data_IF_485872297047
#
_entry.id   IF_485872297047
#
_cell.length_a   1.000
_cell.length_b   1.000
_cell.length_c   1.000
_cell.angle_alpha   90.00
_cell.angle_beta   90.00
_cell.angle_gamma   90.00
#
_symmetry.space_group_name_H-M   'P 1'
#
loop_
_entity.id
_entity.type
_entity.pdbx_description
1 polymer ?
#
# COMPACT_ATOMS: atom_id res chain seq x y z
N UNK A 1 -16.10 15.51 -3.25
CA UNK A 1 -15.37 14.04 -4.23
C UNK A 1 -15.96 12.81 -4.14
N UNK A 2 -16.88 12.25 -5.20
CA UNK A 2 -17.23 11.04 -5.23
C UNK A 2 -16.06 9.30 -4.87
N UNK A 3 -16.76 8.74 -4.00
CA UNK A 3 -15.78 7.71 -3.85
C UNK A 3 -16.64 6.16 -4.17
N UNK A 4 -16.22 5.54 -5.54
CA UNK A 4 -16.65 4.60 -5.78
C UNK A 4 -15.78 3.71 -6.70
N UNK A 5 -15.58 2.05 -6.39
CA UNK A 5 -14.36 1.62 -6.77
C UNK A 5 -14.83 0.00 -6.44
N UNK A 6 -15.11 -0.91 -7.42
CA UNK A 6 -15.13 -2.42 -6.96
C UNK A 6 -14.46 -3.29 -7.95
N UNK A 7 -13.62 -2.74 -8.78
CA UNK A 7 -12.87 -3.18 -9.41
C UNK A 7 -11.53 -2.25 -10.31
N UNK A 8 -10.57 -2.97 -10.81
CA UNK A 8 -9.48 -2.04 -10.88
C UNK A 8 -9.17 -1.45 -12.65
N UNK A 9 -10.69 -1.93 -13.60
CA UNK A 9 -10.32 -1.69 -14.56
C UNK A 9 -12.01 -1.03 -15.18
N UNK A 10 -12.91 -0.97 -14.63
CA UNK A 10 -13.71 0.31 -14.68
C UNK A 10 -13.29 2.17 -15.16
N UNK A 11 -13.89 2.42 -15.65
CA UNK A 11 -13.26 4.39 -15.85
C UNK A 11 -13.03 4.91 -14.98
N UNK A 12 -11.61 5.31 -14.70
CA UNK A 12 -11.19 5.79 -13.23
C UNK A 12 -11.88 7.88 -13.89
N UNK A 13 -12.53 8.32 -12.49
CA UNK A 13 -12.96 9.49 -12.70
C UNK A 13 -12.14 10.69 -12.27
N UNK A 14 -11.83 9.31 -10.73
CA UNK A 14 -11.48 10.40 -9.98
C UNK A 14 -10.45 9.85 -9.36
N UNK A 15 -9.07 10.60 -8.80
CA UNK A 15 -7.67 9.94 -8.54
C UNK A 15 -7.12 11.03 -7.22
N UNK A 16 -6.27 9.87 -6.69
CA UNK A 16 -5.53 10.67 -5.53
C UNK A 16 -3.65 10.41 -6.37
N UNK A 17 -2.94 11.69 -6.73
CA UNK A 17 -1.41 11.31 -7.20
C UNK A 17 -0.79 11.80 -6.33
N UNK A 18 0.10 11.02 -6.07
CA UNK A 18 1.47 11.38 -4.55
C UNK A 18 2.21 12.75 -5.45
N UNK A 19 3.43 12.93 -4.18
CA UNK A 19 4.45 13.78 -4.22
C UNK A 19 5.15 13.12 -3.73
N UNK A 20 7.07 13.51 -4.24
CA UNK A 20 7.90 13.54 -3.96
C UNK A 20 8.47 14.15 -2.97
N UNK A 21 7.67 15.61 -2.55
CA UNK A 21 8.46 16.61 -1.46
C UNK A 21 8.87 16.08 -0.70
N UNK A 22 10.33 16.38 -0.33
CA UNK A 22 10.92 16.47 1.04
C UNK A 22 11.02 14.71 1.62
N UNK A 23 10.57 13.31 0.52
CA UNK A 23 11.07 12.39 0.80
C UNK A 23 12.59 11.78 1.58
N UNK A 24 12.37 11.21 2.31
CA UNK A 24 13.42 10.57 3.36
C UNK A 24 13.45 9.19 3.72
N UNK A 25 14.65 8.39 3.55
CA UNK A 25 14.85 7.38 4.02
C UNK A 25 14.84 7.10 5.09
N UNK A 26 14.17 6.23 5.94
CA UNK A 26 13.94 6.58 7.19
C UNK A 26 15.02 5.51 8.13
N UNK A 27 15.11 5.86 9.54
CA UNK A 27 16.28 4.79 9.93
C UNK A 27 15.79 3.16 10.10
N UNK A 28 16.30 2.60 9.94
CA UNK A 28 16.55 0.75 9.95
C UNK A 28 15.76 0.43 10.90
N UNK A 29 14.59 -0.42 10.99
CA UNK A 29 14.31 -1.50 11.64
C UNK A 29 13.55 -2.53 10.54
N UNK A 30 13.10 -3.17 11.64
CA UNK A 30 13.15 -4.30 11.31
C UNK A 30 11.39 -4.49 9.89
N UNK A 31 10.75 -3.41 10.32
CA UNK A 31 9.71 -3.15 9.49
C UNK A 31 10.12 -2.26 7.72
N UNK A 32 11.19 -1.64 8.13
CA UNK A 32 11.66 -1.30 6.97
C UNK A 32 12.58 -2.15 6.32
N UNK A 33 12.83 -3.13 6.68
CA UNK A 33 14.24 -4.90 6.46
C UNK A 33 13.23 -5.87 5.49
N UNK A 34 12.14 -5.96 6.69
CA UNK A 34 11.15 -6.52 5.57
C UNK A 34 10.48 -6.16 4.75
N UNK A 35 9.64 -4.71 4.53
CA UNK A 35 9.58 -4.49 3.15
C UNK A 35 10.75 -4.65 1.89
N UNK A 36 11.42 -3.93 2.37
CA UNK A 36 12.77 -3.63 1.09
C UNK A 36 13.80 -4.29 1.04
N UNK A 37 14.46 -4.49 2.34
CA UNK A 37 15.97 -4.92 2.75
C UNK A 37 16.36 -6.05 3.18
N UNK A 38 15.12 -6.98 3.03
CA UNK A 38 15.42 -8.46 4.07
C UNK A 38 16.79 -9.09 3.71
N UNK A 39 17.63 -8.59 2.51
CA UNK A 39 18.97 -9.17 1.94
C UNK A 39 19.98 -8.39 3.07
N UNK A 40 19.72 -7.36 3.27
CA UNK A 40 21.18 -6.44 3.44
C UNK A 40 20.65 -6.18 5.25
N UNK A 41 22.30 -6.18 5.73
CA UNK A 41 22.33 -6.00 7.30
C UNK A 41 21.64 -4.60 7.86
N UNK A 42 21.46 -4.14 8.87
CA UNK A 42 21.41 -3.21 9.36
C UNK A 42 22.11 -2.01 9.17
N UNK A 43 23.82 -2.25 9.08
CA UNK A 43 24.55 -1.56 8.70
C UNK A 43 24.83 -0.71 7.40
N UNK A 44 23.89 -2.01 6.45
CA UNK A 44 24.23 -1.10 5.22
C UNK A 44 23.09 -0.63 5.11
N UNK A 45 22.07 -0.62 5.24
CA UNK A 45 20.64 0.03 5.62
C UNK A 45 20.97 1.56 5.62
N UNK A 46 21.83 1.44 7.31
CA UNK A 46 21.91 2.48 7.83
C UNK A 46 22.74 3.52 6.86
N UNK A 47 23.41 3.14 5.90
CA UNK A 47 24.32 4.41 4.88
C UNK A 47 23.57 4.63 3.73
N UNK A 48 22.31 4.44 3.89
CA UNK A 48 21.21 4.95 2.99
C UNK A 48 20.00 6.42 3.40
N UNK A 49 20.10 6.61 4.71
CA UNK A 49 19.32 7.19 5.75
C UNK A 49 19.60 8.38 5.61
N UNK A 50 18.57 9.46 5.00
CA UNK A 50 18.91 10.78 4.96
C UNK A 50 17.51 11.15 3.17
N UNK A 51 17.71 12.49 2.98
CA UNK A 51 17.12 13.10 2.02
C UNK A 51 17.58 12.37 1.26
N UNK A 52 16.72 12.39 -0.25
CA UNK A 52 16.90 12.09 -1.52
C UNK A 52 17.42 13.33 -2.07
N UNK A 53 18.67 12.99 -2.77
CA UNK A 53 19.15 14.04 -3.90
C UNK A 53 17.77 15.05 -4.08
N UNK A 54 18.28 16.71 -4.54
CA UNK A 54 16.89 17.34 -5.63
C UNK A 54 16.88 16.77 -6.03
N UNK A 55 17.76 16.86 -7.50
CA UNK A 55 17.77 16.29 -8.67
C UNK A 55 16.14 15.10 -8.80
N UNK A 56 16.82 13.74 -7.72
CA UNK A 56 15.60 12.25 -7.44
C UNK A 56 14.50 13.08 -7.16
N UNK A 57 13.76 14.11 -6.15
CA UNK A 57 13.28 14.97 -5.95
C UNK A 57 12.26 15.38 -6.98
N UNK A 58 13.43 16.55 -7.27
CA UNK A 58 12.68 16.95 -9.07
C UNK A 58 12.03 16.11 -10.15
N UNK A 59 13.00 15.18 -10.49
CA UNK A 59 12.49 14.46 -11.24
C UNK A 59 11.08 13.29 -11.12
N UNK A 60 10.80 12.81 -9.86
CA UNK A 60 10.02 12.21 -9.44
C UNK A 60 8.81 12.87 -9.35
N UNK A 61 8.57 14.17 -8.67
CA UNK A 61 7.66 15.20 -8.85
C UNK A 61 7.12 15.93 -10.69
N UNK A 62 8.03 16.03 -10.96
CA UNK A 62 7.86 15.99 -12.81
C UNK A 62 6.91 14.97 -13.61
N UNK A 63 7.53 13.73 -12.68
CA UNK A 63 6.53 12.59 -13.46
C UNK A 63 5.09 12.39 -13.11
N UNK A 64 4.90 12.43 -11.59
CA UNK A 64 3.81 12.61 -11.24
C UNK A 64 2.84 14.06 -11.81
N UNK A 65 3.89 14.83 -12.00
CA UNK A 65 2.81 16.01 -12.42
C UNK A 65 2.10 15.54 -14.17
N UNK A 66 3.30 15.24 -14.99
CA UNK A 66 3.05 14.87 -16.29
C UNK A 66 2.32 13.58 -16.18
N UNK A 67 2.40 13.04 -15.30
CA UNK A 67 0.92 12.07 -15.29
C UNK A 67 -0.56 12.15 -14.43
N UNK A 68 -0.08 13.64 -13.68
CA UNK A 68 -1.51 13.99 -12.95
C UNK A 68 -1.89 15.17 -14.61
N UNK A 69 -1.20 15.31 -14.91
CA UNK A 69 -2.01 16.26 -16.84
C UNK A 69 -2.15 15.76 -17.99
N UNK A 70 -1.77 14.13 -17.86
CA UNK A 70 -2.15 13.22 -18.75
C UNK A 70 -3.29 12.62 -18.12
N UNK A 71 -3.55 12.27 -16.86
CA UNK A 71 -5.28 12.23 -16.75
C UNK A 71 -6.27 13.53 -16.59
N UNK A 72 -5.55 14.53 -16.09
CA UNK A 72 -6.66 15.52 -16.47
C UNK A 72 -6.74 15.87 -17.86
N UNK A 73 -6.21 15.93 -19.12
CA UNK A 73 -6.44 15.69 -20.71
C UNK A 73 -7.29 14.70 -20.83
N UNK A 74 -7.62 13.73 -20.05
CA UNK A 74 -8.34 12.35 -19.99
C UNK A 74 -10.02 12.67 -19.45
N UNK A 75 -10.07 13.43 -18.69
CA UNK A 75 -10.85 13.93 -18.13
C UNK A 75 -11.21 13.35 -16.89
N UNK A 76 -10.20 12.76 -16.01
CA UNK A 76 -9.85 12.62 -15.19
C UNK A 76 -9.92 13.85 -13.76
N UNK A 77 -10.42 13.50 -12.54
CA UNK A 77 -10.18 14.75 -11.41
C UNK A 77 -8.75 14.07 -10.49
N UNK A 78 -8.73 15.29 -10.54
CA UNK A 78 -6.70 14.60 -10.03
C UNK A 78 -6.78 15.25 -8.64
N UNK A 79 -6.31 14.81 -7.66
CA UNK A 79 -6.09 15.16 -5.83
C UNK A 79 -4.62 15.18 -5.77
N UNK A 80 -4.38 16.05 -5.11
CA UNK A 80 -2.81 16.04 -5.03
C UNK A 80 -2.63 16.02 -2.95
N UNK A 81 -1.71 15.29 -2.69
CA UNK A 81 -1.56 15.67 -1.10
C UNK A 81 -0.61 16.88 -0.57
N UNK A 82 -1.11 17.36 0.63
CA UNK A 82 -0.17 18.53 0.96
C UNK A 82 1.09 17.89 1.17
N UNK A 83 2.24 19.24 0.92
CA UNK A 83 3.66 19.04 1.02
C UNK A 83 3.99 18.57 2.53
N UNK A 84 4.41 18.02 3.58
CA UNK A 84 4.85 17.58 4.40
C UNK A 84 6.03 17.23 4.17
N UNK A 85 7.09 17.21 5.48
CA UNK A 85 8.28 17.30 5.80
C UNK A 85 8.47 15.25 6.61
N UNK A 86 8.81 14.78 5.56
CA UNK A 86 8.93 13.16 6.07
C UNK A 86 10.67 13.44 6.97
N UNK A 87 11.41 13.85 7.00
CA UNK A 87 12.27 14.08 8.41
C UNK A 87 12.36 14.15 9.64
N UNK A 88 11.08 14.82 9.84
CA UNK A 88 10.22 14.55 11.05
C UNK A 88 9.97 13.59 11.74
N UNK A 89 10.69 13.48 13.19
CA UNK A 89 10.44 12.30 14.37
C UNK A 89 9.24 11.88 14.76
N UNK A 90 9.33 10.71 14.86
CA UNK A 90 8.06 9.95 15.03
C UNK A 90 8.69 9.04 16.19
N UNK A 91 7.59 9.33 17.69
CA UNK A 91 8.37 8.89 18.50
C UNK A 91 7.25 8.31 19.23
N UNK A 92 7.05 6.89 19.87
CA UNK A 92 6.16 5.86 20.54
C UNK A 92 6.30 5.72 21.81
N UNK A 93 6.00 5.21 22.47
CA UNK A 93 6.24 4.49 23.97
C UNK A 93 7.45 3.62 23.52
N UNK A 94 7.08 2.99 22.27
CA UNK A 94 7.96 1.59 22.22
C UNK A 94 8.61 1.43 20.77
N UNK A 95 8.82 2.53 19.67
CA UNK A 95 9.89 2.39 18.79
C UNK A 95 10.04 4.05 18.51
N UNK A 96 10.95 4.38 17.74
CA UNK A 96 11.00 5.47 17.17
C UNK A 96 11.51 5.88 15.38
N UNK A 97 11.48 6.55 14.51
CA UNK A 97 11.51 6.66 12.87
C UNK A 97 11.23 8.14 12.93
N UNK A 98 11.52 7.81 11.59
CA UNK A 98 10.79 9.23 10.80
C UNK A 98 9.97 8.59 9.77
N UNK A 99 8.86 9.87 9.26
CA UNK A 99 8.19 9.60 7.74
C UNK A 99 9.09 9.08 6.62
N UNK A 100 8.71 8.51 5.76
CA UNK A 100 9.09 8.30 4.29
C UNK A 100 8.75 8.94 3.16
N UNK A 101 7.67 8.98 2.13
CA UNK A 101 7.13 9.86 1.38
C UNK A 101 5.98 9.70 1.23
N UNK A 102 5.31 10.71 0.56
CA UNK A 102 3.77 10.51 -0.42
C UNK A 102 3.28 10.08 -1.61
N UNK A 103 4.48 9.50 -2.07
CA UNK A 103 4.64 9.33 -3.55
C UNK A 103 3.42 8.31 -3.91
N UNK A 104 3.03 6.90 -3.21
CA UNK A 104 2.18 6.16 -3.53
C UNK A 104 0.87 6.25 -2.93
N UNK A 105 0.06 6.72 -2.72
CA UNK A 105 -1.15 6.44 -2.22
C UNK A 105 -1.55 5.19 -2.16
N UNK A 106 -1.96 4.75 -3.35
CA UNK A 106 -2.46 2.90 -3.33
C UNK A 106 -1.91 2.55 -2.35
N UNK A 107 -0.75 2.77 -1.33
CA UNK A 107 -0.08 1.83 -0.79
C UNK A 107 -0.86 1.69 0.89
N UNK A 108 -1.46 2.59 0.65
CA UNK A 108 -1.75 3.41 2.19
C UNK A 108 -3.49 3.34 2.15
N UNK A 109 -4.19 3.55 0.89
CA UNK A 109 -5.64 3.77 0.68
C UNK A 109 -6.52 2.49 -0.08
N UNK A 110 -7.49 1.71 0.36
CA UNK A 110 -7.60 0.80 -0.54
C UNK A 110 -9.08 1.45 -0.13
N UNK A 111 -9.84 1.76 -1.61
CA UNK A 111 -11.13 1.54 -1.91
C UNK A 111 -12.31 0.48 -2.13
N UNK A 112 -12.95 0.58 -1.13
CA UNK A 112 -13.78 -0.73 -1.48
C UNK A 112 -15.67 -0.57 -1.39
N UNK A 113 -15.86 -0.06 -2.78
CA UNK A 113 -17.36 0.20 -2.56
C UNK A 113 -17.44 1.89 -2.64
N UNK A 114 -18.09 2.50 -2.03
CA UNK A 114 -18.38 4.12 -1.57
C UNK A 114 -17.44 4.28 0.15
N UNK A 115 -16.36 3.24 0.52
CA UNK A 115 -15.42 3.03 1.52
C UNK A 115 -14.36 3.58 0.99
N UNK A 116 -13.94 4.22 1.77
CA UNK A 116 -11.86 4.73 2.06
C UNK A 116 -11.50 3.97 3.16
N UNK A 117 -10.31 3.37 3.27
CA UNK A 117 -9.74 2.27 4.45
C UNK A 117 -8.77 2.89 4.47
N UNK A 118 -8.33 3.31 5.67
CA UNK A 118 -6.69 3.91 5.61
C UNK A 118 -6.29 2.14 6.31
N UNK A 119 -5.22 2.02 5.44
CA UNK A 119 -4.67 0.51 5.99
C UNK A 119 -3.52 0.88 6.59
N UNK A 120 -3.49 -0.03 7.50
CA UNK A 120 -2.43 -0.13 8.98
C UNK A 120 -0.85 0.06 8.64
N UNK A 121 -0.76 -0.33 7.33
CA UNK A 121 0.55 -0.02 6.72
C UNK A 121 1.31 -1.34 7.08
N UNK A 122 2.45 -2.00 6.60
CA UNK A 122 3.21 -3.03 7.41
C UNK A 122 4.66 -2.55 7.95
N UNK A 123 4.93 -0.79 7.50
CA UNK A 123 6.04 0.00 7.81
C UNK A 123 5.61 1.13 9.31
N UNK A 124 6.72 1.24 10.18
CA UNK A 124 6.49 2.27 11.44
C UNK A 124 6.44 3.64 10.54
N UNK A 125 7.71 4.02 9.73
CA UNK A 125 7.27 5.07 8.61
C UNK A 125 6.60 5.58 7.72
N UNK A 126 5.25 4.67 7.75
CA UNK A 126 4.24 4.98 7.30
C UNK A 126 2.77 5.49 8.18
N UNK A 127 2.76 5.19 9.29
CA UNK A 127 1.99 5.52 9.99
C UNK A 127 1.19 6.52 10.10
N UNK A 128 1.94 7.62 9.64
CA UNK A 128 1.17 8.92 9.56
C UNK A 128 1.32 9.48 8.09
N UNK A 129 1.45 8.45 7.31
CA UNK A 129 1.38 9.05 6.11
C UNK A 129 0.12 10.00 5.06
N UNK A 130 -0.97 9.06 5.96
CA UNK A 130 -2.33 9.14 5.98
C UNK A 130 -2.75 10.89 6.19
N UNK A 131 -1.89 11.57 6.79
CA UNK A 131 -2.28 13.04 7.05
C UNK A 131 -2.16 14.02 6.14
N UNK A 132 -1.20 13.58 5.50
CA UNK A 132 -0.79 14.60 4.23
C UNK A 132 -2.20 14.96 3.32
N UNK A 133 -2.94 13.63 3.01
CA UNK A 133 -4.55 13.60 2.44
C UNK A 133 -5.58 13.79 3.54
N UNK A 134 -5.37 14.36 4.55
CA UNK A 134 -6.49 14.58 5.62
C UNK A 134 -7.72 15.33 5.03
N UNK A 135 -7.13 16.80 3.79
CA UNK A 135 -8.25 17.43 3.49
C UNK A 135 -9.07 16.71 1.95
N UNK A 136 -8.45 15.74 1.39
CA UNK A 136 -8.90 14.81 0.52
C UNK A 136 -10.18 13.60 0.92
N UNK A 137 -9.49 13.31 1.78
CA UNK A 137 -10.40 12.40 2.77
C UNK A 137 -12.19 13.01 3.48
N UNK A 138 -11.36 14.48 3.87
CA UNK A 138 -12.23 15.11 4.74
C UNK A 138 -13.42 15.65 3.41
N UNK A 139 -12.84 15.90 2.22
CA UNK A 139 -14.09 16.24 1.10
C UNK A 139 -14.47 15.09 0.78
N UNK A 140 -13.82 14.01 0.82
CA UNK A 140 -14.57 12.17 0.48
C UNK A 140 -15.74 12.11 1.23
N UNK A 141 -15.40 12.45 2.81
CA UNK A 141 -16.19 11.81 3.74
C UNK A 141 -17.37 13.08 3.44
N UNK A 142 -17.85 14.19 3.02
CA UNK A 142 -18.46 15.49 3.00
C UNK A 142 -19.34 14.70 1.82
N UNK A 143 -18.90 14.19 0.90
CA UNK A 143 -19.18 13.63 -0.51
C UNK A 143 -20.15 12.51 -0.43
N UNK A 144 -20.20 11.93 0.74
CA UNK A 144 -20.83 10.74 1.29
C UNK A 144 -19.80 9.26 1.60
N UNK A 145 -18.88 9.59 1.28
CA UNK A 145 -18.06 8.26 1.73
C UNK A 145 -17.88 7.62 2.66
N UNK A 146 -17.68 6.34 3.09
CA UNK A 146 -17.33 6.09 4.44
C UNK A 146 -15.64 6.13 4.83
N UNK A 147 -15.69 6.30 5.49
CA UNK A 147 -13.74 6.48 5.99
C UNK A 147 -13.62 6.09 7.39
N UNK A 148 -12.60 4.70 7.00
CA UNK A 148 -12.57 4.03 7.94
C UNK A 148 -10.90 3.89 8.26
N UNK A 149 -10.36 4.21 9.50
CA UNK A 149 -8.68 3.69 9.89
C UNK A 149 -8.94 2.28 10.50
N UNK A 150 -7.69 1.61 9.97
CA UNK A 150 -7.42 0.19 10.66
C UNK A 150 -7.05 0.63 11.74
N UNK A 151 -7.42 -0.48 12.79
CA UNK A 151 -6.78 -0.50 14.13
C UNK A 151 -5.17 -0.26 13.96
N UNK A 152 -4.90 0.82 15.44
CA UNK A 152 -3.05 1.46 15.61
C UNK A 152 -2.58 0.08 15.77
N UNK A 153 -1.25 -0.25 15.32
CA UNK A 153 -1.26 -1.80 15.69
C UNK A 153 0.08 -0.92 16.68
N UNK A 154 0.92 -2.05 17.44
CA UNK A 154 2.27 -1.51 18.76
C UNK A 154 3.55 -1.81 17.35
N UNK A 155 2.76 -2.44 16.58
CA UNK A 155 4.16 -2.55 15.43
C UNK A 155 5.29 -2.92 16.55
N UNK A 156 5.12 -4.53 16.84
CA UNK A 156 6.59 -4.80 18.05
C UNK A 156 7.59 -5.65 16.59
N UNK A 157 8.71 -6.01 17.12
CA UNK A 157 9.75 -6.60 16.85
C UNK A 157 9.36 -8.17 16.31
N UNK A 158 8.57 -8.35 16.98
CA UNK A 158 8.36 -9.66 16.75
C UNK A 158 7.77 -10.56 15.88
N UNK A 159 6.93 -8.80 15.55
CA UNK A 159 5.97 -9.00 14.08
C UNK A 159 6.74 -9.80 13.11
N UNK A 160 7.89 -9.86 13.10
CA UNK A 160 8.84 -9.74 11.73
C UNK A 160 9.93 -10.82 12.23
N UNK A 161 9.71 -11.96 11.16
CA UNK A 161 11.19 -13.14 11.32
C UNK A 161 11.64 -13.31 10.20
N UNK A 162 13.18 -12.98 10.30
CA UNK A 162 13.96 -13.01 9.18
C UNK A 162 15.13 -14.83 9.34
N UNK A 163 14.97 -15.88 10.00
CA UNK A 163 15.17 -16.55 9.66
C UNK A 163 15.57 -17.73 9.03
N UNK A 164 13.99 -17.45 7.95
CA UNK A 164 13.93 -17.97 6.85
C UNK A 164 13.37 -17.24 5.53
N UNK A 165 14.05 -16.58 4.73
CA UNK A 165 13.72 -15.85 4.05
C UNK A 165 12.79 -16.46 2.59
N UNK A 166 12.99 -17.65 2.60
CA UNK A 166 11.68 -18.48 1.63
C UNK A 166 10.86 -18.23 1.97
N UNK A 167 10.06 -18.09 3.26
CA UNK A 167 8.66 -17.77 3.36
C UNK A 167 8.83 -16.04 3.40
N UNK A 168 7.43 -15.27 3.32
CA UNK A 168 7.01 -14.44 4.16
C UNK A 168 7.57 -13.61 5.72
N UNK A 169 8.52 -12.93 5.84
CA UNK A 169 9.12 -12.19 6.71
C UNK A 169 7.97 -11.58 7.69
N UNK A 170 6.68 -11.62 7.34
CA UNK A 170 5.72 -10.74 7.74
C UNK A 170 5.23 -11.52 8.70
N UNK A 171 5.31 -11.62 10.49
CA UNK A 171 4.49 -12.59 11.46
C UNK A 171 2.96 -12.72 11.43
N UNK A 172 2.61 -13.33 11.70
CA UNK A 172 0.61 -12.80 12.43
C UNK A 172 0.13 -13.04 13.69
N UNK A 173 1.18 -11.72 14.16
CA UNK A 173 0.84 -11.47 15.42
C UNK A 173 -0.32 -9.88 15.35
N UNK A 174 -0.03 -9.58 14.20
CA UNK A 174 -1.01 -7.88 14.48
C UNK A 174 -1.56 -7.86 13.44
N UNK A 175 -2.07 -6.95 12.96
CA UNK A 175 -3.34 -6.90 11.67
C UNK A 175 -2.52 -5.71 11.03
N UNK A 176 -1.98 -6.42 10.22
CA UNK A 176 -1.01 -5.86 9.02
C UNK A 176 -0.73 -5.79 7.58
N UNK A 177 -1.30 -4.78 6.92
CA UNK A 177 -1.12 -5.04 5.76
C UNK A 177 -0.91 -3.72 4.92
N UNK A 178 -0.81 -3.35 3.51
CA UNK A 178 -0.48 -2.69 2.41
C UNK A 178 -2.06 -2.72 1.28
N UNK A 179 -2.32 -1.62 1.13
CA UNK A 179 -3.50 -1.50 0.63
C UNK A 179 -3.31 -2.98 -1.22
N UNK A 180 -2.57 -2.88 -1.49
CA UNK A 180 -1.64 -3.27 -3.03
C UNK A 180 -2.12 -4.55 -2.49
N UNK A 181 -1.91 -5.44 -1.99
CA UNK A 181 -1.88 -6.62 -1.11
C UNK A 181 -3.94 -7.00 -1.31
N UNK A 182 -4.21 -5.99 -1.81
CA UNK A 182 -5.92 -6.29 -2.12
C UNK A 182 -5.67 -6.07 -3.41
N UNK A 183 -6.49 -6.98 -4.36
CA UNK A 183 -6.98 -6.69 -6.21
C UNK A 183 -8.40 -7.26 -5.86
N UNK A 184 -9.46 -5.82 -6.57
CA UNK A 184 -10.67 -5.97 -6.42
C UNK A 184 -11.54 -7.06 -7.55
N UNK A 185 -11.86 -7.60 -7.46
CA UNK A 185 -13.02 -8.43 -8.66
C UNK A 185 -14.38 -8.24 -8.42
N UNK A 186 -15.19 -7.57 -8.49
CA UNK A 186 -16.61 -6.99 -7.90
C UNK A 186 -16.44 -7.20 -6.70
N UNK A 187 -17.33 -7.91 -6.06
CA UNK A 187 -17.75 -8.79 -5.06
C UNK A 187 -16.90 -9.55 -4.11
N UNK A 188 -15.95 -9.84 -5.02
CA UNK A 188 -14.56 -10.81 -4.35
C UNK A 188 -13.13 -9.89 -4.28
N UNK A 189 -12.56 -10.02 -2.97
CA UNK A 189 -11.48 -9.27 -3.01
C UNK A 189 -9.86 -10.03 -2.66
N UNK A 190 -9.57 -10.17 -4.24
CA UNK A 190 -8.17 -11.50 -3.91
C UNK A 190 -7.27 -10.38 -2.96
N UNK A 191 -6.82 -11.14 -1.87
CA UNK A 191 -5.46 -10.91 -0.92
C UNK A 191 -4.69 -11.89 -0.67
N UNK A 192 -3.65 -11.30 -1.04
CA UNK A 192 -2.44 -12.26 -0.59
C UNK A 192 -1.98 -12.11 0.83
N UNK A 193 -1.42 -12.99 1.33
CA UNK A 193 -0.50 -12.94 2.17
C UNK A 193 1.01 -13.05 2.01
N UNK A 194 1.55 -12.41 2.58
CA UNK A 194 3.16 -11.81 1.83
C UNK A 194 3.67 -10.78 2.91
N UNK A 195 5.37 -10.37 2.59
CA UNK A 195 5.72 -9.55 3.57
C UNK A 195 5.29 -8.05 3.58
N UNK A 196 4.36 -7.97 2.38
CA UNK A 196 3.35 -6.28 2.64
C UNK A 196 1.51 -6.95 3.53
N UNK A 197 1.43 -8.09 3.71
CA UNK A 197 0.41 -8.75 4.19
C UNK A 197 -0.17 -9.65 5.05
N UNK A 198 -0.32 -9.73 5.89
CA UNK A 198 -0.64 -11.35 6.76
C UNK A 198 -2.35 -11.81 6.80
N UNK A 199 -2.25 -12.95 7.64
CA UNK A 199 -3.78 -13.25 7.87
C UNK A 199 -4.60 -12.48 8.55
N UNK A 200 -4.33 -12.11 9.26
CA UNK A 200 -5.02 -11.09 10.45
C UNK A 200 -5.30 -10.04 9.76
N UNK A 201 -5.01 -9.42 8.54
CA UNK A 201 -5.15 -8.03 7.77
C UNK A 201 -5.91 -8.93 7.08
N UNK A 202 -6.51 -10.30 6.66
CA UNK A 202 -7.19 -10.98 5.65
C UNK A 202 -8.93 -11.22 6.16
N UNK A 203 -8.63 -11.36 7.89
CA UNK A 203 -9.67 -11.79 8.87
C UNK A 203 -9.98 -10.46 9.33
N UNK A 204 -9.36 -9.43 9.41
CA UNK A 204 -9.97 -8.10 9.80
C UNK A 204 -10.90 -7.49 8.39
N UNK A 205 -10.27 -7.87 7.80
CA UNK A 205 -10.92 -6.52 6.13
C UNK A 205 -12.06 -7.85 5.89
N UNK A 206 -12.47 -8.87 6.11
CA UNK A 206 -13.33 -9.45 5.57
C UNK A 206 -14.71 -9.34 7.07
N UNK A 207 -13.98 -9.06 7.88
CA UNK A 207 -15.30 -8.90 9.02
C UNK A 207 -16.03 -7.51 9.23
N UNK A 208 -15.20 -6.66 8.30
CA UNK A 208 -15.67 -4.62 8.07
C UNK A 208 -16.45 -4.75 6.85
N UNK A 209 -16.03 -5.76 5.81
CA UNK A 209 -16.56 -5.69 4.57
C UNK A 209 -17.17 -7.48 4.38
N UNK A 210 -18.20 -7.28 5.18
CA UNK A 210 -19.15 -9.15 5.47
C UNK A 210 -20.38 -9.47 4.21
N UNK A 211 -20.41 -8.27 3.23
CA UNK A 211 -20.97 -8.40 1.80
C UNK A 211 -19.82 -8.60 0.77
N UNK A 212 -18.36 -8.31 0.87
CA UNK A 212 -17.62 -8.96 0.33
C UNK A 212 -17.02 -9.82 0.60
N UNK A 213 -16.68 -11.37 -0.49
CA UNK A 213 -15.70 -12.66 -0.30
C UNK A 213 -13.80 -12.05 -0.26
N UNK A 214 -13.67 -12.27 1.07
CA UNK A 214 -11.93 -12.42 1.01
C UNK A 214 -11.45 -13.45 0.45
N UNK A 215 -10.86 -13.59 -0.70
CA UNK A 215 -9.85 -15.05 -1.02
C UNK A 215 -8.65 -14.45 -0.43
N UNK A 216 -8.00 -15.62 0.16
CA UNK A 216 -6.50 -15.42 0.56
C UNK A 216 -5.41 -16.28 0.00
N UNK A 217 -5.09 -15.85 -0.89
CA UNK A 217 -4.48 -16.47 -1.88
C UNK A 217 -2.63 -16.03 -0.67
N UNK A 218 -1.79 -17.53 -1.21
CA UNK A 218 -0.61 -17.64 0.03
C UNK A 218 0.87 -18.10 -1.40
N UNK A 219 0.51 -18.59 -2.44
CA UNK A 219 1.30 -18.80 -3.30
C UNK A 219 1.85 -18.11 -4.24
N UNK A 220 0.52 -17.12 -4.71
CA UNK A 220 1.26 -16.27 -5.98
C UNK A 220 2.82 -15.53 -6.01
N UNK A 221 3.01 -14.87 -4.62
CA UNK A 221 4.08 -13.87 -4.10
C UNK A 221 4.01 -14.08 -3.05
N UNK A 222 5.33 -13.92 -1.98
CA UNK A 222 6.08 -14.16 -0.93
C UNK A 222 6.09 -12.30 -0.96
N UNK A 223 6.54 -11.79 -1.52
CA UNK A 223 7.46 -10.58 -1.48
C UNK A 223 6.12 -9.28 -1.37
N UNK A 224 6.37 -8.03 -1.62
CA UNK A 224 6.41 -6.74 -1.10
C UNK A 224 4.60 -6.45 -2.10
N UNK A 225 3.81 -5.75 -2.15
CA UNK A 225 2.61 -5.35 -3.03
C UNK A 225 2.29 -6.63 -3.99
N UNK A 226 1.05 -6.97 -4.02
CA UNK A 226 0.92 -7.89 -4.96
C UNK A 226 0.17 -7.38 -6.31
N UNK A 227 -0.23 -6.15 -6.47
CA UNK A 227 -0.67 -5.48 -7.40
C UNK A 227 0.80 -5.64 -8.21
N UNK A 228 2.10 -5.33 -7.98
CA UNK A 228 2.82 -5.56 -9.11
C UNK A 228 3.04 -6.57 -9.66
N UNK A 229 2.00 -8.29 -9.37
CA UNK A 229 2.21 -9.50 -9.90
C UNK A 229 0.65 -9.82 -10.40
N UNK A 230 -0.50 -9.00 -10.36
CA UNK A 230 -1.38 -9.35 -10.22
C UNK A 230 -2.28 -8.36 -11.22
N UNK A 231 -2.37 -7.73 -12.47
CA UNK A 231 -3.05 -6.85 -12.40
C UNK A 231 -4.22 -7.00 -13.65
N UNK A 232 -5.51 -7.01 -13.16
CA UNK A 232 -6.89 -7.19 -13.90
C UNK A 232 -6.88 -6.11 -14.89
N UNK A 233 -7.53 -6.16 -16.39
CA UNK A 233 -7.24 -5.42 -16.91
C UNK A 233 -8.97 -5.67 -17.54
N UNK A 234 -9.77 -6.47 -17.38
CA UNK A 234 -11.29 -6.19 -17.84
C UNK A 234 -11.58 -7.73 -17.39
N UNK A 235 -13.00 -8.12 -17.20
CA UNK A 235 -13.34 -9.25 -16.89
C UNK A 235 -12.75 -10.02 -18.10
N UNK A 236 -12.49 -11.13 -17.76
CA UNK A 236 -12.23 -12.18 -18.31
C UNK A 236 -10.44 -12.17 -18.98
N UNK A 237 -9.74 -10.96 -18.84
CA UNK A 237 -8.32 -10.65 -19.22
C UNK A 237 -7.67 -9.91 -17.28
N UNK A 238 -6.61 -11.21 -17.10
CA UNK A 238 -5.59 -10.89 -16.04
C UNK A 238 -4.30 -10.52 -16.72
N UNK A 239 -3.74 -9.68 -16.43
CA UNK A 239 -2.02 -9.43 -16.71
C UNK A 239 -1.29 -10.18 -15.51
N UNK A 240 -0.17 -11.11 -15.75
CA UNK A 240 0.61 -11.53 -14.44
C UNK A 240 2.11 -11.69 -15.25
N UNK A 241 2.76 -11.04 -14.27
CA UNK A 241 3.89 -11.22 -13.93
C UNK A 241 4.88 -12.48 -13.84
N UNK A 242 5.23 -12.65 -15.40
CA UNK A 242 5.92 -13.84 -16.01
C UNK A 242 6.76 -14.51 -15.02
N UNK A 243 8.12 -13.48 -14.59
CA UNK A 243 8.62 -13.98 -13.43
C UNK A 243 8.52 -14.40 -11.49
N UNK A 244 7.46 -14.04 -11.61
CA UNK A 244 6.55 -14.72 -10.40
C UNK A 244 5.19 -15.82 -10.60
N UNK A 245 4.60 -15.43 -11.31
CA UNK A 245 3.47 -16.43 -11.36
C UNK A 245 3.78 -17.57 -12.52
N UNK A 246 3.19 -18.59 -12.78
CA UNK A 246 3.65 -19.90 -13.36
C UNK A 246 2.19 -20.43 -13.48
N UNK A 247 2.36 -21.37 -14.52
CA UNK A 247 1.27 -22.23 -14.57
C UNK A 247 0.57 -22.91 -12.96
N UNK A 248 1.53 -23.39 -12.28
CA UNK A 248 1.61 -24.28 -11.05
C UNK A 248 1.41 -23.06 -9.68
N UNK A 249 1.07 -21.75 -9.52
CA UNK A 249 1.30 -20.76 -8.85
C UNK A 249 0.79 -19.44 -8.75
N UNK A 250 -0.55 -19.50 -10.14
CA UNK A 250 -1.60 -18.43 -10.10
C UNK A 250 -3.04 -19.09 -9.58
N UNK A 251 -3.75 -17.52 -9.15
CA UNK A 251 -4.53 -17.51 -8.49
C UNK A 251 -5.49 -18.42 -8.70
N UNK A 252 -6.08 -19.45 -7.53
CA UNK A 252 -7.19 -20.05 -8.11
C UNK A 252 -8.43 -19.83 -8.67
N UNK A 253 -8.88 -18.47 -8.12
CA UNK A 253 -10.10 -17.69 -8.48
C UNK A 253 -10.08 -17.19 -10.30
N UNK A 254 -8.89 -17.53 -10.91
CA UNK A 254 -8.46 -17.42 -12.50
C UNK A 254 -8.58 -18.45 -12.99
N UNK A 255 -8.88 -19.60 -12.90
CA UNK A 255 -9.56 -20.52 -13.30
C UNK A 255 -10.52 -20.53 -14.35
N UNK A 256 -10.81 -20.95 -15.15
CA UNK A 256 -11.86 -21.40 -16.10
C UNK A 256 -12.64 -22.39 -15.56
#
# INVERSE_FOLDING_TARGET
>A
MRVFSVNDWEPLMEVIVGRADFAYIPPPDPSMKNFRFANLSYREISKLIGSYSDKVISEANQDLEDLSDKLKELGVKVYRPKKVRHDAQIVTPYWKTTGWHNYCPRDIFLVIGTSIVEVPSVMRSRIFETWSYNEILHEAFAGGAKWFSAPKQMYNDSSFNFDDLSKPTLMNNEILFDAPNVVRLGMNLLYQVSNSGNEKGAEWLQSMFPEYKVIVEHDAYSGAHFDSTVVPLREGLVLFNGHRVSPDNYPKIFEK
#
